data_IF_190330153334
#
_entry.id   IF_190330153334
#
_cell.length_a   1.000
_cell.length_b   1.000
_cell.length_c   1.000
_cell.angle_alpha   90.00
_cell.angle_beta   90.00
_cell.angle_gamma   90.00
#
_symmetry.space_group_name_H-M   'P 1'
#
loop_
_entity.id
_entity.type
_entity.pdbx_description
1 polymer ?
#
# COMPACT_ATOMS: atom_id res chain seq x y z
N UNK A 1 8.34 1.08 22.52
CA UNK A 1 8.80 -0.18 21.20
C UNK A 1 7.86 -0.07 20.09
N UNK A 2 8.53 0.58 18.50
CA UNK A 2 8.07 0.71 17.76
C UNK A 2 6.96 -0.69 17.08
N UNK A 3 5.40 -0.29 16.50
CA UNK A 3 5.34 -1.22 15.75
C UNK A 3 5.26 -1.12 14.52
N UNK A 4 5.51 -2.40 13.80
CA UNK A 4 5.72 -2.71 12.21
C UNK A 4 3.98 -3.47 12.11
N UNK A 5 3.76 -2.83 10.92
CA UNK A 5 2.97 -3.79 9.74
C UNK A 5 3.94 -4.36 8.88
N UNK A 6 3.94 -6.20 8.59
CA UNK A 6 4.60 -6.77 7.84
C UNK A 6 3.88 -7.86 6.92
N UNK A 7 3.71 -8.00 5.88
CA UNK A 7 2.85 -9.06 5.52
C UNK A 7 3.89 -9.61 3.77
N UNK A 8 3.58 -10.74 3.52
CA UNK A 8 3.91 -11.47 2.82
C UNK A 8 3.30 -11.65 1.60
N UNK A 9 3.33 -12.25 0.17
CA UNK A 9 2.60 -12.86 -0.65
C UNK A 9 3.04 -13.18 -1.68
N UNK A 10 2.80 -14.20 -2.21
CA UNK A 10 3.06 -14.42 -3.67
C UNK A 10 2.96 -14.05 -4.52
N UNK A 11 2.84 -14.06 -6.36
CA UNK A 11 2.07 -13.77 -7.29
C UNK A 11 2.47 -14.57 -8.10
N UNK A 12 1.90 -15.33 -8.22
CA UNK A 12 2.06 -16.24 -9.84
C UNK A 12 2.11 -15.33 -11.05
N UNK A 13 2.43 -14.58 -11.52
CA UNK A 13 2.77 -13.12 -11.82
C UNK A 13 4.11 -12.79 -12.15
N UNK A 14 4.52 -12.23 -13.34
CA UNK A 14 5.93 -11.39 -13.70
C UNK A 14 5.99 -10.41 -12.76
N UNK A 15 7.22 -9.95 -12.48
CA UNK A 15 7.42 -8.65 -11.66
C UNK A 15 6.92 -7.41 -12.34
N UNK A 16 7.05 -7.28 -14.22
CA UNK A 16 6.16 -6.15 -14.42
C UNK A 16 4.74 -6.03 -14.12
N UNK A 17 4.19 -7.14 -14.10
CA UNK A 17 2.41 -6.81 -13.76
C UNK A 17 1.83 -6.88 -12.72
N UNK A 18 3.12 -7.03 -11.48
CA UNK A 18 2.74 -6.88 -10.24
C UNK A 18 3.13 -5.12 -10.45
N UNK A 19 4.31 -4.60 -10.59
CA UNK A 19 5.03 -3.61 -10.26
C UNK A 19 3.73 -2.29 -10.77
N UNK A 20 3.17 -2.97 -12.26
CA UNK A 20 2.45 -1.90 -12.73
C UNK A 20 1.17 -1.71 -11.49
N UNK A 21 0.81 -2.96 -10.86
CA UNK A 21 -0.40 -2.46 -10.13
C UNK A 21 0.00 -1.37 -8.93
N UNK A 22 1.17 -1.21 -8.65
CA UNK A 22 1.53 -0.58 -7.30
C UNK A 22 2.15 0.70 -7.74
N UNK A 23 2.26 0.87 -8.69
CA UNK A 23 2.94 2.31 -9.68
C UNK A 23 1.66 3.16 -10.59
N UNK A 24 0.82 2.65 -11.15
CA UNK A 24 -0.04 3.05 -12.20
C UNK A 24 -1.12 3.40 -11.56
N UNK A 25 -1.47 4.73 -11.68
CA UNK A 25 -2.42 5.13 -10.74
C UNK A 25 -3.98 4.73 -10.93
N UNK A 26 -4.45 4.04 -12.14
CA UNK A 26 -5.82 4.02 -12.34
C UNK A 26 -5.37 2.19 -12.26
N UNK A 27 -4.78 1.12 -12.21
CA UNK A 27 -4.61 -0.21 -11.53
C UNK A 27 -4.70 0.15 -9.95
N UNK A 28 -3.97 1.25 -9.25
CA UNK A 28 -3.48 1.49 -7.71
C UNK A 28 -5.13 1.72 -7.05
N UNK A 29 -6.01 2.40 -8.05
CA UNK A 29 -7.76 2.69 -7.23
C UNK A 29 -8.31 1.73 -7.26
N UNK A 30 -7.88 0.31 -7.60
CA UNK A 30 -8.82 -1.05 -8.37
C UNK A 30 -8.57 -1.50 -6.92
N UNK A 31 -7.64 -1.54 -6.12
CA UNK A 31 -6.96 -2.25 -4.60
C UNK A 31 -7.23 -1.41 -3.63
N UNK A 32 -6.55 -0.26 -3.88
CA UNK A 32 -6.34 0.50 -2.57
C UNK A 32 -7.16 2.47 -2.82
N UNK A 33 -6.90 2.84 -3.42
CA UNK A 33 -7.48 4.15 -3.46
C UNK A 33 -7.86 5.61 -4.33
N UNK A 34 -8.31 5.98 -4.68
CA UNK A 34 -7.25 6.89 -5.83
C UNK A 34 -6.73 7.94 -5.53
N UNK A 35 -6.01 8.14 -6.26
CA UNK A 35 -4.39 8.73 -6.44
C UNK A 35 -4.05 9.39 -7.51
N UNK A 36 -2.71 10.61 -7.03
CA UNK A 36 -2.27 11.35 -8.16
C UNK A 36 -0.82 10.44 -8.23
N UNK A 37 -0.56 9.80 -7.92
CA UNK A 37 1.09 9.10 -7.81
C UNK A 37 1.45 9.15 -9.12
N UNK A 38 2.97 9.64 -9.16
CA UNK A 38 3.94 9.41 -10.16
C UNK A 38 5.30 9.05 -9.88
N UNK A 39 5.82 7.78 -10.76
CA UNK A 39 7.02 6.92 -10.40
C UNK A 39 8.07 7.61 -10.33
N UNK A 40 8.06 9.07 -9.94
CA UNK A 40 9.32 9.99 -9.57
C UNK A 40 9.96 10.23 -8.25
N UNK A 41 10.74 10.04 -7.94
CA UNK A 41 11.21 10.46 -6.51
C UNK A 41 11.00 11.71 -5.77
N UNK A 42 11.11 12.19 -4.79
CA UNK A 42 10.30 13.32 -4.65
C UNK A 42 9.07 13.89 -5.02
N UNK A 43 8.42 13.32 -5.61
CA UNK A 43 6.77 13.65 -5.92
C UNK A 43 5.76 13.20 -4.90
N UNK A 44 5.12 14.42 -4.89
CA UNK A 44 4.30 14.25 -3.43
C UNK A 44 2.85 13.96 -4.08
N UNK A 45 1.91 13.10 -3.42
CA UNK A 45 1.04 12.39 -3.89
C UNK A 45 0.07 12.08 -2.68
N UNK A 46 -1.45 12.09 -2.97
CA UNK A 46 -2.18 11.73 -2.17
C UNK A 46 -2.94 10.15 -2.91
N UNK A 47 -3.68 9.91 -1.56
CA UNK A 47 -4.67 8.90 -1.64
C UNK A 47 -5.59 9.67 -0.76
N UNK A 48 -6.68 9.35 -1.22
CA UNK A 48 -8.39 9.60 -1.01
C UNK A 48 -9.68 8.75 -0.73
N UNK A 49 -9.42 8.64 0.55
CA UNK A 49 -10.60 7.49 1.31
C UNK A 49 -11.92 8.30 2.09
N UNK A 50 -12.72 8.05 2.22
CA UNK A 50 -13.76 8.19 3.27
C UNK A 50 -12.69 8.65 4.69
N UNK A 51 -13.74 9.79 4.86
CA UNK A 51 -13.51 10.59 6.33
C UNK A 51 -13.70 9.36 7.65
N UNK A 52 -12.47 9.39 8.90
CA UNK A 52 -13.09 8.17 9.88
C UNK A 52 -12.95 9.18 11.27
N UNK A 53 -13.58 9.97 11.51
CA UNK A 53 -13.43 10.46 12.43
C UNK A 53 -13.51 10.27 13.75
N UNK A 54 -13.92 9.08 13.69
CA UNK A 54 -13.34 8.33 14.96
C UNK A 54 -12.17 7.73 14.92
N UNK A 55 -11.42 8.01 14.50
CA UNK A 55 -10.39 6.99 14.08
C UNK A 55 -9.18 8.72 13.91
N UNK A 56 -9.46 9.74 14.34
CA UNK A 56 -8.88 10.89 14.03
C UNK A 56 -8.19 11.15 12.26
N UNK A 57 -9.12 10.67 11.76
CA UNK A 57 -8.37 10.87 10.41
C UNK A 57 -9.37 11.10 9.12
N UNK A 58 -8.80 12.14 8.54
CA UNK A 58 -9.86 13.04 7.53
C UNK A 58 -10.20 12.64 5.80
N UNK A 59 -9.77 11.41 5.67
CA UNK A 59 -10.32 10.92 4.45
C UNK A 59 -8.42 10.83 3.35
N UNK A 60 -7.79 11.40 4.11
CA UNK A 60 -6.47 11.68 3.11
C UNK A 60 -5.34 11.27 3.72
N UNK A 61 -4.14 10.61 3.03
CA UNK A 61 -2.95 10.25 3.27
C UNK A 61 -2.01 11.08 2.32
N UNK A 62 -1.29 11.70 2.88
CA UNK A 62 -0.12 12.47 2.34
C UNK A 62 0.98 12.16 2.14
N UNK A 63 1.35 11.79 1.19
CA UNK A 63 2.37 10.81 1.05
C UNK A 63 3.64 11.81 -0.38
N UNK A 64 4.32 11.12 -0.30
CA UNK A 64 5.48 11.35 -0.99
C UNK A 64 7.13 10.10 -1.50
N UNK A 65 7.59 10.29 -2.72
CA UNK A 65 7.88 9.08 -3.01
C UNK A 65 9.37 9.20 -2.35
N UNK A 66 10.07 8.40 -1.33
CA UNK A 66 11.01 8.50 -1.20
C UNK A 66 12.36 7.86 -1.44
N UNK A 67 12.06 6.38 -2.21
CA UNK A 67 12.95 5.83 -2.95
C UNK A 67 12.05 5.30 -4.17
N UNK A 68 12.65 4.93 -5.18
CA UNK A 68 12.06 3.96 -6.16
C UNK A 68 13.11 3.60 -7.32
N UNK A 69 13.19 1.89 -7.09
CA UNK A 69 13.86 0.99 -7.95
C UNK A 69 13.19 0.55 -8.92
N UNK A 70 12.90 0.50 -10.27
CA UNK A 70 11.88 -0.07 -10.71
C UNK A 70 11.90 -1.69 -11.07
N UNK A 71 10.84 -2.46 -10.78
CA UNK A 71 10.40 -3.54 -10.54
C UNK A 71 11.53 -4.34 -9.20
N UNK A 72 11.94 -3.68 -8.28
CA UNK A 72 12.20 -3.72 -7.09
C UNK A 72 11.48 -3.37 -6.13
N UNK A 73 12.02 -1.56 -5.80
CA UNK A 73 11.47 -1.22 -4.36
C UNK A 73 11.13 0.24 -4.71
N UNK A 74 10.00 0.06 -3.74
CA UNK A 74 9.29 1.37 -3.78
C UNK A 74 9.19 1.99 -2.36
N UNK A 75 9.00 3.15 -1.73
CA UNK A 75 8.98 3.41 -0.85
C UNK A 75 8.45 4.91 -0.63
N UNK A 76 7.03 4.97 -0.14
CA UNK A 76 7.20 6.71 -0.05
C UNK A 76 6.36 6.32 1.53
N UNK A 77 6.33 7.83 1.83
CA UNK A 77 5.88 8.56 3.47
C UNK A 77 3.89 8.30 3.49
N UNK A 78 3.54 7.83 4.56
CA UNK A 78 2.25 8.05 4.30
C UNK A 78 2.02 8.78 5.87
N UNK A 79 1.00 9.97 5.86
CA UNK A 79 1.33 10.76 6.64
C UNK A 79 -0.47 10.90 6.86
N UNK A 80 -1.01 11.00 8.13
CA UNK A 80 -2.40 11.28 7.75
C UNK A 80 -2.70 12.11 9.51
N UNK A 81 -3.82 12.65 9.72
CA UNK A 81 -4.10 12.81 10.92
C UNK A 81 -6.06 13.91 10.39
N UNK A 82 -6.41 14.20 11.51
CA UNK A 82 -7.64 14.85 11.71
C UNK A 82 -7.92 16.11 10.76
N UNK A 83 -7.12 16.30 10.12
CA UNK A 83 -7.14 17.20 9.35
C UNK A 83 -7.14 19.27 10.22
N UNK A 84 -6.41 19.15 11.01
CA UNK A 84 -6.05 20.00 11.87
C UNK A 84 -4.55 20.70 11.49
N UNK A 85 -3.99 19.89 10.79
CA UNK A 85 -2.28 20.29 10.50
C UNK A 85 -1.37 19.74 10.96
N UNK A 86 -1.72 18.82 12.30
CA UNK A 86 -1.56 17.55 12.78
C UNK A 86 -0.89 16.15 11.78
N UNK A 87 -0.16 15.78 11.35
CA UNK A 87 0.46 14.48 11.19
C UNK A 87 0.94 13.33 11.58
N UNK A 88 0.44 12.53 11.62
CA UNK A 88 1.13 10.59 12.10
C UNK A 88 1.74 10.68 11.18
N UNK A 89 3.27 10.35 11.08
CA UNK A 89 3.51 10.22 10.01
C UNK A 89 4.41 8.10 10.27
N UNK A 90 4.31 8.12 8.95
CA UNK A 90 5.12 6.25 8.94
C UNK A 90 5.24 6.34 7.20
N UNK A 91 6.22 4.81 7.22
CA UNK A 91 6.40 4.89 6.06
C UNK A 91 6.28 3.38 5.61
N UNK A 92 6.06 3.50 4.05
CA UNK A 92 5.66 2.37 3.40
C UNK A 92 6.59 1.72 2.47
N UNK A 93 6.67 0.67 3.00
CA UNK A 93 8.32 0.02 1.35
C UNK A 93 7.38 -1.31 1.27
N UNK A 94 7.81 -1.22 0.34
CA UNK A 94 7.16 -2.41 -1.31
C UNK A 94 8.43 -3.23 -1.74
N UNK A 95 8.91 -4.45 -1.36
CA UNK A 95 10.01 -4.45 -2.44
C UNK A 95 9.42 -6.04 -2.91
N UNK A 96 9.91 -5.85 -4.25
CA UNK A 96 9.23 -7.32 -4.79
C UNK A 96 10.92 -7.83 -5.43
N UNK A 97 10.42 -9.63 -5.20
CA UNK A 97 11.58 -10.55 -5.72
C UNK A 97 11.27 -11.30 -6.87
N UNK A 98 12.05 -11.89 -7.70
CA UNK A 98 11.19 -12.35 -8.55
C UNK A 98 11.71 -13.95 -8.10
N UNK A 99 10.89 -15.01 -7.88
CA UNK A 99 11.04 -16.16 -7.78
C UNK A 99 9.82 -17.28 -8.09
N UNK A 100 10.39 -18.33 -8.88
CA UNK A 100 9.56 -19.47 -9.04
C UNK A 100 8.68 -18.42 -10.34
N UNK A 101 9.11 -18.01 -10.95
CA UNK A 101 8.60 -17.65 -12.55
C UNK A 101 7.47 -16.23 -12.21
N UNK A 102 7.68 -16.06 -10.53
CA UNK A 102 6.69 -15.06 -9.81
C UNK A 102 7.53 -14.07 -8.96
N UNK A 103 6.38 -13.44 -7.91
CA UNK A 103 7.06 -12.50 -7.38
C UNK A 103 6.48 -12.45 -6.47
N UNK A 104 7.33 -12.50 -5.70
CA UNK A 104 7.14 -12.85 -3.90
C UNK A 104 7.20 -10.73 -3.60
N UNK A 105 6.38 -10.89 -3.05
CA UNK A 105 6.19 -9.54 -2.81
C UNK A 105 6.18 -8.71 -0.58
N UNK A 106 7.09 -8.38 -0.25
CA UNK A 106 6.97 -7.80 0.97
C UNK A 106 6.67 -6.47 1.47
N UNK A 107 5.88 -6.02 2.26
CA UNK A 107 5.24 -5.04 2.39
C UNK A 107 5.35 -4.87 3.83
N UNK A 108 6.48 -3.70 4.10
CA UNK A 108 6.55 -3.09 5.17
C UNK A 108 6.29 -1.54 5.42
N UNK A 109 5.12 -1.76 6.64
CA UNK A 109 4.75 -0.13 7.01
C UNK A 109 5.38 -0.24 8.33
N UNK A 110 5.90 1.09 8.66
CA UNK A 110 6.41 1.23 9.83
C UNK A 110 7.21 2.40 10.09
N UNK A 111 7.72 3.04 11.13
CA UNK A 111 7.89 4.54 11.22
C UNK A 111 7.03 5.30 11.99
N UNK A 112 6.04 4.50 12.78
CA UNK A 112 4.75 5.49 13.15
C UNK A 112 5.39 6.68 13.93
N UNK A 113 4.67 7.34 13.71
CA UNK A 113 4.95 8.24 15.55
C UNK A 113 3.26 8.85 15.54
N UNK A 114 2.93 8.61 16.78
CA UNK A 114 1.97 9.00 17.51
C UNK A 114 0.86 7.96 16.98
N UNK A 115 0.86 7.26 16.03
CA UNK A 115 -0.49 6.41 15.70
C UNK A 115 -0.42 5.29 16.52
N UNK A 116 0.70 4.51 16.54
CA UNK A 116 0.81 2.86 17.31
C UNK A 116 0.13 2.25 18.23
N UNK A 117 -0.99 3.18 18.62
CA UNK A 117 -1.48 3.05 20.12
C UNK A 117 -3.20 3.40 19.44
N UNK A 118 -3.48 3.63 17.98
CA UNK A 118 -4.96 4.92 17.55
C UNK A 118 -4.93 3.04 17.28
N UNK A 119 -6.69 2.73 17.03
CA UNK A 119 -7.43 2.22 16.61
C UNK A 119 -7.10 2.11 15.00
N UNK A 120 -6.99 2.49 14.27
CA UNK A 120 -6.66 3.11 12.99
C UNK A 120 -5.21 2.16 12.50
N UNK A 121 -4.53 1.78 13.53
CA UNK A 121 -3.13 0.75 13.38
C UNK A 121 -3.95 -0.82 13.15
N UNK A 122 -4.74 -1.31 13.71
CA UNK A 122 -5.03 -2.31 13.41
C UNK A 122 -5.87 -2.21 12.01
N UNK A 123 -6.54 -1.08 12.05
CA UNK A 123 -7.31 -1.18 10.43
C UNK A 123 -6.58 -0.64 9.14
N UNK A 124 -5.41 -0.38 9.73
CA UNK A 124 -4.31 -0.19 8.67
C UNK A 124 -4.09 -1.73 8.77
N UNK A 125 -3.72 -2.56 9.84
CA UNK A 125 -2.86 -4.03 9.32
C UNK A 125 -3.97 -4.67 8.94
N UNK A 126 -5.13 -4.39 8.55
CA UNK A 126 -5.80 -5.33 8.14
C UNK A 126 -6.34 -4.57 6.68
N UNK A 127 -6.35 -3.59 6.51
CA UNK A 127 -6.51 -2.90 5.08
C UNK A 127 -5.07 -3.25 4.49
N UNK A 128 -4.20 -3.80 4.75
CA UNK A 128 -3.25 -3.86 3.85
C UNK A 128 -3.16 -5.23 3.33
N UNK A 129 -3.59 -6.48 4.54
CA UNK A 129 -3.42 -7.89 3.99
C UNK A 129 -4.88 -7.94 3.36
N UNK A 130 -5.81 -7.54 3.58
CA UNK A 130 -7.20 -7.55 2.24
C UNK A 130 -6.87 -7.04 0.75
N UNK A 131 -5.77 -5.36 0.97
CA UNK A 131 -5.51 -5.28 -0.10
C UNK A 131 -3.99 -6.38 -1.24
N UNK A 132 -3.23 -6.49 -0.28
CA UNK A 132 -2.45 -6.94 -1.57
C UNK A 132 -3.20 -8.32 -1.80
N UNK A 133 -4.33 -9.37 -1.03
CA UNK A 133 -4.86 -10.38 -1.68
C UNK A 133 -5.93 -9.68 -2.73
N UNK A 134 -6.12 -8.29 -2.92
CA UNK A 134 -7.04 -8.19 -4.36
C UNK A 134 -5.98 -7.87 -5.08
N UNK A 135 -5.21 -7.84 -5.29
CA UNK A 135 -3.74 -7.48 -6.43
C UNK A 135 -4.06 -8.72 -6.83
N UNK A 136 -3.74 -9.93 -6.37
CA UNK A 136 -3.72 -10.96 -6.79
C UNK A 136 -4.84 -11.64 -7.45
N UNK A 137 -5.92 -11.60 -7.08
CA UNK A 137 -7.36 -11.36 -7.76
C UNK A 137 -7.72 -10.93 -9.03
N UNK A 138 -7.18 -9.44 -8.82
CA UNK A 138 -7.26 -8.55 -10.10
C UNK A 138 -5.92 -9.26 -11.06
N UNK A 139 -4.59 -9.94 -10.76
CA UNK A 139 -4.27 -10.41 -11.92
C UNK A 139 -4.47 -11.57 -12.19
N UNK A 140 -5.26 -12.29 -11.47
CA UNK A 140 -5.64 -14.02 -11.41
C UNK A 140 -6.88 -14.22 -11.31
N UNK A 141 -8.21 -12.90 -12.42
CA UNK A 141 -9.04 -13.35 -12.03
C UNK A 141 -9.70 -14.99 -12.31
N UNK A 142 -9.11 -15.71 -13.50
CA UNK A 142 -9.46 -17.12 -13.86
C UNK A 142 -9.48 -18.15 -12.39
N UNK A 143 -8.39 -17.48 -11.47
CA UNK A 143 -8.21 -18.51 -10.42
C UNK A 143 -9.56 -18.66 -9.65
N UNK A 144 -9.92 -17.36 -9.40
CA UNK A 144 -11.34 -16.94 -8.28
C UNK A 144 -12.28 -18.29 -9.32
N UNK A 145 -12.80 -17.55 -10.48
CA UNK A 145 -13.68 -18.53 -11.07
C UNK A 145 -13.71 -20.11 -11.31
N UNK A 146 -12.43 -20.23 -11.04
CA UNK A 146 -12.17 -21.51 -11.23
C UNK A 146 -12.17 -22.58 -9.76
N UNK A 147 -12.10 -21.74 -8.70
CA UNK A 147 -12.58 -22.09 -7.79
C UNK A 147 -13.53 -22.24 -7.09
N UNK A 148 -14.54 -21.97 -7.88
CA UNK A 148 -15.83 -21.74 -7.40
C UNK A 148 -17.01 -23.13 -8.64
N UNK A 149 -16.74 -23.46 -9.43
CA UNK A 149 -16.36 -24.38 -10.11
C UNK A 149 -17.02 -25.94 -9.62
#
# INVERSE_FOLDING_TARGET
MAKVIKHEIFYPNPVADVWDYLTVPELMKQWLMPNDFQPVKGHEFKFTAKAMPDFDFDGIFHCKVLEIIPYEKLVYSWDFGPGNGVLNKSEVNWTLTEKNNGTQLLLVHRGFSGSEMLPIFGAMDKGWLGNIHKILKLLNPETDATTTA
#
